data_IF_707899246155
#
_entry.id   IF_707899246155
#
_cell.length_a   1.000
_cell.length_b   1.000
_cell.length_c   1.000
_cell.angle_alpha   90.00
_cell.angle_beta   90.00
_cell.angle_gamma   90.00
#
_symmetry.space_group_name_H-M   'P 1'
#
loop_
_entity.id
_entity.type
_entity.pdbx_description
1 polymer ?
#
# COMPACT_ATOMS: atom_id res chain seq x y z
N UNK A 1 22.01 19.96 -16.66
CA UNK A 1 20.17 19.92 -15.77
C UNK A 1 20.21 18.22 -14.97
N UNK A 2 19.55 18.84 -13.87
CA UNK A 2 19.23 17.07 -12.97
C UNK A 2 18.08 17.32 -12.99
N UNK A 3 16.95 15.83 -13.19
CA UNK A 3 15.74 15.58 -12.78
C UNK A 3 15.51 15.30 -11.81
N UNK A 4 14.97 15.73 -10.82
CA UNK A 4 14.45 15.50 -9.33
C UNK A 4 13.09 15.06 -9.25
N UNK A 5 12.92 13.60 -8.44
CA UNK A 5 11.89 12.54 -8.86
C UNK A 5 11.64 12.61 -7.35
N UNK A 6 10.02 13.38 -6.84
CA UNK A 6 10.19 13.08 -5.45
C UNK A 6 8.51 12.08 -5.08
N UNK A 7 8.69 11.20 -4.74
CA UNK A 7 7.68 10.02 -4.58
C UNK A 7 6.98 9.73 -3.33
N UNK A 8 5.31 10.10 -3.50
CA UNK A 8 4.88 10.28 -2.10
C UNK A 8 3.80 8.91 -2.23
N UNK A 9 3.58 8.31 -1.35
CA UNK A 9 2.13 7.29 -1.26
C UNK A 9 1.23 7.54 -2.14
N UNK A 10 0.74 8.80 -3.15
CA UNK A 10 -0.32 8.99 -3.94
C UNK A 10 0.22 9.56 -5.01
N UNK A 11 1.42 10.03 -5.08
CA UNK A 11 1.35 11.07 -5.76
C UNK A 11 3.08 11.12 -6.63
N UNK A 12 3.98 11.33 -7.39
CA UNK A 12 4.76 11.66 -8.17
C UNK A 12 5.12 13.08 -8.68
N UNK A 13 6.20 13.64 -8.35
CA UNK A 13 6.41 15.15 -8.62
C UNK A 13 7.58 14.68 -9.28
N UNK A 14 7.93 15.67 -10.41
CA UNK A 14 9.09 15.50 -10.98
C UNK A 14 9.21 16.94 -11.71
N UNK A 15 10.67 17.41 -11.81
CA UNK A 15 11.00 18.37 -11.61
C UNK A 15 12.51 18.68 -12.30
N UNK A 16 12.73 19.47 -13.23
CA UNK A 16 13.95 19.98 -13.64
C UNK A 16 14.89 20.42 -13.47
N UNK A 17 15.83 21.20 -12.71
CA UNK A 17 16.77 22.06 -12.48
C UNK A 17 18.34 21.97 -12.97
N UNK A 18 18.44 23.25 -13.19
CA UNK A 18 19.20 23.94 -14.03
C UNK A 18 20.73 23.81 -13.32
N UNK A 19 20.76 24.05 -12.03
CA UNK A 19 22.58 23.79 -11.41
C UNK A 19 22.11 23.64 -9.93
N UNK A 20 22.40 22.70 -9.07
CA UNK A 20 22.57 22.30 -7.44
C UNK A 20 23.88 22.64 -7.45
N UNK A 21 24.13 22.94 -6.56
CA UNK A 21 25.89 23.63 -5.54
C UNK A 21 25.47 22.63 -4.17
N UNK A 22 26.54 21.66 -3.68
CA UNK A 22 26.78 21.47 -2.45
C UNK A 22 26.90 22.97 -1.18
N UNK A 23 25.94 22.43 -0.18
CA UNK A 23 25.91 23.54 0.95
C UNK A 23 25.83 22.87 2.40
N UNK A 24 25.62 22.93 2.94
CA UNK A 24 25.29 22.90 4.64
C UNK A 24 24.24 23.50 5.06
N UNK A 25 23.39 22.66 5.63
CA UNK A 25 21.71 22.69 5.94
C UNK A 25 21.72 22.36 7.68
N UNK A 26 22.05 23.12 8.76
CA UNK A 26 21.83 22.44 9.82
C UNK A 26 22.58 21.57 10.67
N UNK A 27 24.23 21.74 9.73
CA UNK A 27 25.25 20.69 10.14
C UNK A 27 25.00 19.59 9.09
N UNK A 28 24.35 19.25 8.36
CA UNK A 28 24.49 18.30 7.30
C UNK A 28 24.44 18.89 6.18
N UNK A 29 25.08 18.06 5.23
CA UNK A 29 25.56 18.19 3.91
C UNK A 29 24.04 18.34 2.91
N UNK A 30 24.08 19.09 2.03
CA UNK A 30 22.90 19.45 1.62
C UNK A 30 23.12 19.91 0.29
N UNK A 31 22.25 19.52 -1.17
CA UNK A 31 22.29 20.29 -2.21
C UNK A 31 21.26 21.23 -2.20
N UNK A 32 21.95 22.74 -2.87
CA UNK A 32 20.60 23.72 -3.15
C UNK A 32 20.48 24.19 -4.24
N UNK A 33 19.40 24.07 -4.86
CA UNK A 33 19.16 24.55 -6.23
C UNK A 33 18.04 25.66 -6.13
N UNK A 34 17.60 26.42 -7.36
CA UNK A 34 16.43 27.68 -7.51
C UNK A 34 15.39 26.67 -8.04
N UNK A 35 14.28 26.83 -7.08
CA UNK A 35 13.22 26.68 -7.57
C UNK A 35 12.50 26.38 -8.82
N UNK A 36 12.34 25.42 -9.64
CA UNK A 36 12.00 25.23 -10.85
C UNK A 36 10.26 26.36 -10.89
N UNK A 37 10.32 26.65 -12.46
CA UNK A 37 9.18 27.83 -12.71
C UNK A 37 8.30 26.56 -13.04
N UNK A 38 8.14 25.26 -13.52
CA UNK A 38 7.18 24.18 -13.86
C UNK A 38 7.82 22.65 -12.90
N UNK A 39 6.79 22.00 -12.54
CA UNK A 39 7.10 20.82 -12.03
C UNK A 39 5.99 20.15 -12.77
N UNK A 40 6.16 18.61 -12.65
CA UNK A 40 4.91 18.04 -13.07
C UNK A 40 4.46 17.17 -12.00
N UNK A 41 3.28 17.15 -12.02
CA UNK A 41 2.27 16.25 -10.79
C UNK A 41 1.73 15.10 -11.34
N UNK A 42 2.39 14.15 -11.12
CA UNK A 42 0.93 13.08 -11.11
C UNK A 42 0.45 12.18 -10.29
N UNK A 43 -0.74 12.68 -10.32
CA UNK A 43 -1.33 11.65 -9.21
C UNK A 43 -1.81 10.11 -9.85
N UNK A 44 -0.83 8.73 -9.32
CA UNK A 44 -0.98 7.83 -9.85
C UNK A 44 -2.07 7.00 -9.33
N UNK A 45 -2.92 6.86 -8.52
CA UNK A 45 -3.87 6.47 -7.84
C UNK A 45 -5.11 7.06 -8.11
N UNK A 46 -5.74 6.43 -8.80
CA UNK A 46 -7.67 6.64 -9.03
C UNK A 46 -8.67 6.43 -7.89
N UNK A 47 -7.68 5.76 -6.66
CA UNK A 47 -8.90 5.19 -5.76
C UNK A 47 -8.16 5.52 -4.14
N UNK A 48 -8.97 5.84 -3.40
CA UNK A 48 -8.32 6.38 -1.93
C UNK A 48 -7.58 4.78 -1.41
N UNK A 49 -6.27 4.54 -0.72
CA UNK A 49 -5.90 3.44 -0.25
C UNK A 49 -5.80 3.97 1.27
N UNK A 50 -6.08 3.41 2.27
CA UNK A 50 -6.02 3.40 4.01
C UNK A 50 -4.61 2.15 3.95
N UNK A 51 -3.57 2.71 4.41
CA UNK A 51 -2.67 1.36 5.59
C UNK A 51 -2.98 1.17 6.79
N UNK A 52 -3.32 -0.39 7.01
CA UNK A 52 -3.38 -0.45 8.61
C UNK A 52 -2.54 -0.64 9.56
N UNK A 53 -3.00 -0.35 10.94
CA UNK A 53 -2.40 0.00 11.46
C UNK A 53 -1.85 -1.25 12.36
N UNK A 54 -0.48 -0.87 13.24
CA UNK A 54 -0.27 -2.61 13.30
C UNK A 54 -0.78 -2.60 14.86
N UNK A 55 -1.28 -1.88 15.45
CA UNK A 55 -2.19 -2.32 16.32
C UNK A 55 -3.69 -2.71 16.26
N UNK A 56 -4.16 -2.85 14.90
CA UNK A 56 -5.25 -3.54 14.25
C UNK A 56 -5.31 -4.08 13.37
N UNK A 57 -5.12 -5.45 13.11
CA UNK A 57 -4.98 -6.56 12.20
C UNK A 57 -6.50 -7.21 11.74
N UNK A 58 -6.39 -6.96 10.51
CA UNK A 58 -7.40 -7.40 9.24
C UNK A 58 -6.36 -8.56 8.55
N UNK A 59 -7.52 -9.64 8.26
CA UNK A 59 -6.57 -10.87 7.58
C UNK A 59 -7.36 -10.91 6.39
N UNK A 60 -6.31 -11.65 5.13
CA UNK A 60 -7.45 -12.38 3.84
C UNK A 60 -7.14 -13.51 3.72
N UNK A 61 -8.14 -14.44 3.90
CA UNK A 61 -8.21 -15.95 4.16
C UNK A 61 -8.39 -16.57 2.86
N UNK A 62 -7.92 -17.98 2.56
CA UNK A 62 -8.36 -18.67 1.05
C UNK A 62 -7.64 -19.12 1.51
N UNK A 63 -7.52 -20.44 -0.03
CA UNK A 63 -6.51 -21.55 -0.76
C UNK A 63 -5.56 -20.80 -2.18
N UNK A 64 -4.49 -21.74 -0.99
CA UNK A 64 -3.73 -21.14 -2.76
C UNK A 64 -4.06 -22.36 -3.94
N UNK A 65 -3.20 -22.38 -4.79
CA UNK A 65 -3.83 -22.98 -5.77
C UNK A 65 -3.74 -24.23 -5.90
N UNK A 66 -2.88 -24.87 -4.90
CA UNK A 66 -2.67 -26.36 -4.37
C UNK A 66 -3.51 -26.77 -3.91
N UNK A 67 -4.59 -26.00 -3.09
CA UNK A 67 -5.13 -26.15 -1.44
C UNK A 67 -4.73 -26.03 -0.51
N UNK A 68 -3.69 -25.63 -0.48
CA UNK A 68 -3.06 -24.91 0.79
C UNK A 68 -3.99 -24.01 1.25
N UNK A 69 -4.63 -23.89 2.85
CA UNK A 69 -4.80 -22.76 3.13
C UNK A 69 -3.86 -21.55 3.22
N UNK A 70 -4.13 -20.44 3.46
CA UNK A 70 -3.54 -19.65 4.05
C UNK A 70 -4.31 -18.19 4.54
N UNK A 71 -3.71 -17.34 5.30
CA UNK A 71 -4.07 -16.03 6.61
C UNK A 71 -3.04 -15.50 6.19
N UNK A 72 -3.18 -14.27 5.38
CA UNK A 72 -2.43 -13.24 5.19
C UNK A 72 -3.17 -12.05 6.08
N UNK A 73 -2.33 -10.98 6.76
CA UNK A 73 -2.18 -9.71 7.21
C UNK A 73 -2.68 -8.62 5.80
N UNK A 74 -3.65 -8.07 5.91
CA UNK A 74 -4.15 -6.87 5.34
C UNK A 74 -3.16 -5.26 5.93
N UNK A 75 -2.30 -5.63 4.97
CA UNK A 75 -1.48 -4.21 5.13
C UNK A 75 -2.21 -2.85 4.52
N UNK A 76 -2.62 -2.82 3.14
CA UNK A 76 -3.37 -1.75 3.02
C UNK A 76 -4.84 -2.42 2.21
N UNK A 77 -5.55 -1.45 1.97
CA UNK A 77 -6.57 -1.54 1.21
C UNK A 77 -7.50 -0.46 0.38
N UNK A 78 -7.69 -0.83 -1.00
CA UNK A 78 -8.29 0.19 -1.55
C UNK A 78 -9.45 -0.23 -2.35
N UNK A 79 -10.73 0.64 -2.68
CA UNK A 79 -11.89 -0.03 -3.42
C UNK A 79 -11.47 -1.35 -4.68
N UNK A 80 -10.27 -0.88 -5.07
CA UNK A 80 -9.56 -1.45 -6.67
C UNK A 80 -8.68 -2.92 -6.10
N UNK A 81 -8.22 -2.77 -4.73
CA UNK A 81 -7.01 -3.69 -4.77
C UNK A 81 -6.57 -3.39 -3.38
N UNK A 82 -5.79 -4.88 -3.09
CA UNK A 82 -5.44 -5.26 -1.48
C UNK A 82 -3.47 -5.22 -1.24
N UNK A 83 -3.16 -4.67 -0.40
CA UNK A 83 -1.47 -4.98 0.08
C UNK A 83 -1.42 -6.09 0.88
N UNK A 84 -1.18 -7.05 0.69
CA UNK A 84 -1.06 -8.26 1.48
C UNK A 84 0.37 -8.44 2.34
N UNK A 85 0.22 -8.53 3.67
CA UNK A 85 1.55 -9.07 4.14
C UNK A 85 2.25 -10.62 4.20
N UNK A 86 3.26 -10.45 3.83
CA UNK A 86 4.03 -12.24 3.73
C UNK A 86 5.04 -11.85 5.12
N UNK A 87 5.00 -12.66 5.87
CA UNK A 87 6.38 -13.00 6.63
C UNK A 87 7.29 -14.20 6.05
N UNK A 88 8.88 -14.01 6.18
CA UNK A 88 9.85 -14.73 6.26
C UNK A 88 10.03 -14.98 4.05
N UNK A 89 10.58 -16.24 3.96
CA UNK A 89 10.86 -16.15 2.74
C UNK A 89 9.71 -17.01 1.75
N UNK A 90 9.58 -15.92 0.78
CA UNK A 90 8.52 -16.10 -0.05
C UNK A 90 8.38 -17.37 -1.01
N UNK A 91 7.73 -18.26 -1.49
CA UNK A 91 7.10 -19.69 -2.05
C UNK A 91 8.07 -18.86 -3.46
N UNK A 92 8.22 -19.69 -4.45
CA UNK A 92 8.64 -19.49 -5.80
C UNK A 92 7.27 -19.25 -6.62
N UNK A 93 6.56 -19.74 -6.31
CA UNK A 93 4.95 -19.57 -7.14
C UNK A 93 4.56 -18.14 -6.89
N UNK A 94 4.70 -17.01 -5.33
CA UNK A 94 4.30 -15.81 -6.13
C UNK A 94 5.12 -15.52 -6.69
N UNK A 95 4.27 -15.22 -8.08
CA UNK A 95 4.51 -14.55 -9.33
C UNK A 95 3.89 -13.45 -9.97
N UNK A 96 3.59 -12.60 -10.45
CA UNK A 96 2.67 -11.36 -11.38
C UNK A 96 1.71 -12.55 -12.23
N UNK A 97 0.79 -12.31 -11.14
CA UNK A 97 -0.61 -13.21 -12.35
C UNK A 97 -0.64 -14.01 -11.44
N UNK A 98 -0.51 -14.64 -10.29
CA UNK A 98 -0.65 -15.67 -9.08
C UNK A 98 -2.56 -15.40 -8.93
N UNK A 99 -3.57 -16.14 -8.58
CA UNK A 99 -4.92 -15.56 -8.78
C UNK A 99 -4.83 -16.32 -7.53
N UNK A 100 -5.56 -15.17 -6.72
CA UNK A 100 -6.53 -15.87 -5.32
C UNK A 100 -8.12 -16.09 -5.26
N UNK A 101 -8.80 -17.46 -5.65
CA UNK A 101 -9.46 -17.25 -5.78
C UNK A 101 -10.68 -17.54 -4.76
N UNK A 102 -11.71 -16.63 -4.65
CA UNK A 102 -12.59 -16.63 -3.24
C UNK A 102 -11.91 -16.21 -1.99
N UNK A 103 -10.90 -15.29 -2.20
CA UNK A 103 -10.28 -15.28 -1.08
C UNK A 103 -11.32 -14.20 -0.29
N UNK A 104 -11.13 -14.34 0.93
CA UNK A 104 -11.89 -13.43 1.83
C UNK A 104 -10.99 -12.47 2.67
N UNK A 105 -11.75 -11.06 2.52
CA UNK A 105 -10.96 -9.98 3.47
C UNK A 105 -12.03 -10.07 4.67
N UNK A 106 -11.57 -10.35 5.65
CA UNK A 106 -12.33 -9.78 6.96
C UNK A 106 -11.83 -8.22 7.57
N UNK A 107 -12.35 -7.41 7.37
CA UNK A 107 -11.88 -6.18 7.98
C UNK A 107 -12.85 -5.74 9.51
N UNK A 108 -12.98 -6.91 10.33
CA UNK A 108 -13.80 -7.05 11.59
C UNK A 108 -15.08 -5.89 11.90
N UNK A 109 -15.49 -5.37 12.46
CA UNK A 109 -16.82 -4.31 12.11
C UNK A 109 -16.96 -4.14 10.95
N UNK A 110 -16.47 -3.49 10.26
CA UNK A 110 -16.23 -3.22 8.91
C UNK A 110 -16.88 -4.10 7.97
N UNK A 111 -16.81 -5.30 8.11
CA UNK A 111 -17.70 -6.40 6.84
C UNK A 111 -16.41 -6.94 6.33
N UNK A 112 -17.34 -7.98 6.01
CA UNK A 112 -16.44 -8.74 5.25
C UNK A 112 -16.72 -9.23 4.06
N UNK A 113 -15.57 -9.40 3.26
CA UNK A 113 -16.15 -9.59 1.04
C UNK A 113 -15.50 -10.59 0.82
N UNK A 114 -16.04 -11.24 -0.05
CA UNK A 114 -15.44 -12.67 -0.76
C UNK A 114 -14.99 -11.87 -2.08
N UNK A 115 -13.94 -12.09 -2.73
CA UNK A 115 -13.46 -11.21 -3.86
C UNK A 115 -12.31 -12.28 -4.72
N UNK A 116 -12.39 -12.41 -5.81
CA UNK A 116 -11.33 -12.43 -6.58
C UNK A 116 -10.26 -11.72 -6.83
N UNK A 117 -9.00 -12.30 -6.55
CA UNK A 117 -8.19 -11.32 -6.83
C UNK A 117 -7.23 -11.81 -7.22
N UNK A 118 -5.58 -10.55 -8.24
CA UNK A 118 -4.87 -11.06 -8.92
C UNK A 118 -3.35 -10.65 -8.34
N UNK A 119 -1.94 -11.37 -7.75
CA UNK A 119 -0.77 -10.76 -7.33
C UNK A 119 -0.65 -9.64 -8.57
N UNK A 120 0.24 -8.75 -8.51
CA UNK A 120 0.54 -7.55 -9.61
C UNK A 120 1.74 -7.83 -9.52
N UNK A 121 2.52 -7.43 -8.25
CA UNK A 121 3.89 -7.26 -7.70
C UNK A 121 3.80 -7.44 -6.43
N UNK A 122 4.92 -8.08 -6.00
CA UNK A 122 5.72 -8.16 -4.74
C UNK A 122 6.69 -7.50 -4.44
N UNK A 123 6.65 -7.01 -3.63
CA UNK A 123 8.03 -5.60 -3.03
C UNK A 123 8.47 -5.92 -1.81
N UNK A 124 9.68 -6.06 -1.07
CA UNK A 124 10.12 -5.84 0.00
C UNK A 124 9.70 -4.42 0.59
N UNK A 125 9.24 -4.77 1.61
CA UNK A 125 9.10 -3.63 2.53
C UNK A 125 8.76 -3.76 4.08
N UNK A 126 9.19 -2.68 5.08
CA UNK A 126 9.68 -2.97 6.32
C UNK A 126 8.17 -1.80 6.87
N UNK A 127 8.14 -2.21 8.29
CA UNK A 127 7.37 -1.56 9.45
C UNK A 127 8.53 -1.14 10.65
N UNK A 128 8.12 -0.54 11.37
CA UNK A 128 8.60 -0.40 12.71
C UNK A 128 7.17 -1.26 14.36
N UNK A 129 7.87 -2.25 14.62
CA UNK A 129 7.00 -2.60 15.71
C UNK A 129 6.80 -1.73 16.77
N UNK A 130 6.12 -2.36 17.69
CA UNK A 130 5.98 -1.75 18.98
C UNK A 130 6.94 -2.08 20.10
N UNK A 131 8.13 -2.67 20.12
CA UNK A 131 9.62 -2.51 20.42
C UNK A 131 10.48 -1.32 19.81
N UNK A 132 10.20 -0.51 19.15
CA UNK A 132 10.53 0.05 17.76
C UNK A 132 11.98 -0.83 16.88
N UNK A 133 11.31 -1.79 16.99
CA UNK A 133 12.09 -3.17 15.75
C UNK A 133 11.85 -3.16 14.54
N UNK A 134 12.94 -2.74 13.39
CA UNK A 134 12.36 -2.86 11.99
C UNK A 134 12.27 -4.33 11.85
N UNK A 135 10.86 -4.90 11.65
CA UNK A 135 10.93 -5.83 10.73
C UNK A 135 10.10 -5.53 9.39
N UNK A 136 11.32 -6.73 8.34
CA UNK A 136 11.08 -6.73 7.41
C UNK A 136 9.97 -7.52 6.58
N UNK A 137 9.45 -7.23 5.70
CA UNK A 137 8.43 -8.56 5.09
C UNK A 137 7.94 -7.97 3.75
N UNK A 138 7.62 -8.99 2.99
CA UNK A 138 7.02 -8.92 1.88
C UNK A 138 5.74 -8.17 1.63
N UNK A 139 5.58 -7.47 0.75
CA UNK A 139 3.98 -6.60 0.58
C UNK A 139 3.94 -7.45 -0.74
N UNK A 140 2.77 -7.74 -0.94
CA UNK A 140 1.82 -8.73 -1.81
C UNK A 140 0.60 -7.72 -2.48
N UNK A 141 1.01 -6.90 -3.41
CA UNK A 141 0.08 -5.95 -3.99
C UNK A 141 -1.00 -6.85 -5.03
N UNK A 142 -2.05 -6.88 -4.98
CA UNK A 142 -3.18 -7.39 -5.64
C UNK A 142 -4.20 -6.35 -5.96
N UNK A 143 -4.65 -6.89 -7.32
CA UNK A 143 -5.75 -6.16 -7.52
C UNK A 143 -7.23 -7.15 -7.81
N UNK A 144 -8.33 -6.28 -6.95
CA UNK A 144 -9.34 -7.15 -7.33
C UNK A 144 -9.68 -7.34 -9.00
N UNK A 145 -10.48 -8.58 -9.17
CA UNK A 145 -11.06 -9.30 -10.51
C UNK A 145 -12.35 -9.10 -10.87
N UNK A 146 -12.90 -9.15 -11.75
CA UNK A 146 -14.29 -8.65 -11.88
C UNK A 146 -15.12 -8.40 -10.80
N UNK A 147 -15.29 -7.36 -9.64
CA UNK A 147 -15.71 -6.39 -8.75
C UNK A 147 -17.06 -6.03 -9.69
N UNK A 148 -18.30 -6.27 -8.95
CA UNK A 148 -19.56 -5.79 -9.97
C UNK A 148 -19.51 -4.16 -8.20
N UNK A 149 -20.57 -3.28 -9.49
CA UNK A 149 -19.93 -1.79 -8.43
C UNK A 149 -20.89 -1.89 -7.18
N UNK A 150 -21.88 -2.78 -7.06
CA UNK A 150 -22.28 -2.96 -6.08
C UNK A 150 -20.98 -3.31 -4.60
N UNK A 151 -20.36 -4.37 -4.72
CA UNK A 151 -19.52 -5.02 -4.06
C UNK A 151 -18.13 -3.55 -3.94
N UNK A 152 -17.73 -3.14 -4.92
CA UNK A 152 -16.63 -2.37 -5.12
C UNK A 152 -17.13 -0.92 -4.29
N UNK A 153 -18.19 -0.34 -4.49
CA UNK A 153 -18.80 0.17 -3.49
C UNK A 153 -18.62 0.08 -1.56
N UNK A 154 -19.77 -1.17 -1.70
CA UNK A 154 -19.17 -1.76 0.09
C UNK A 154 -17.86 -1.99 0.40
N UNK A 155 -16.76 -2.24 -0.58
CA UNK A 155 -15.48 -2.10 -0.10
C UNK A 155 -15.05 -0.46 0.20
N UNK A 156 -15.33 0.31 -0.47
CA UNK A 156 -15.41 1.86 -0.49
C UNK A 156 -15.41 2.23 1.20
N UNK A 157 -16.84 1.82 0.89
CA UNK A 157 -17.71 2.44 2.18
C UNK A 157 -16.91 1.87 3.43
N UNK A 158 -16.54 0.83 3.87
CA UNK A 158 -15.87 -0.16 4.84
C UNK A 158 -14.21 0.53 4.99
N UNK A 159 -13.59 1.19 3.77
CA UNK A 159 -12.75 1.63 3.62
C UNK A 159 -12.58 3.21 4.02
N UNK A 160 -13.65 3.82 4.09
CA UNK A 160 -13.95 5.13 4.63
C UNK A 160 -14.28 5.49 5.93
N UNK A 161 -15.10 4.07 6.52
CA UNK A 161 -15.95 4.34 7.38
C UNK A 161 -14.62 3.94 8.57
N UNK A 162 -13.29 3.20 8.34
CA UNK A 162 -12.24 2.74 8.57
C UNK A 162 -11.71 4.31 9.02
N UNK A 163 -11.36 4.93 7.97
CA UNK A 163 -10.36 6.13 7.73
C UNK A 163 -11.04 7.02 8.69
N UNK A 164 -12.54 6.93 9.17
CA UNK A 164 -12.92 7.76 9.66
C UNK A 164 -12.68 7.96 11.34
N UNK A 165 -12.77 6.37 11.53
CA UNK A 165 -12.62 6.05 12.78
C UNK A 165 -10.72 6.18 13.34
N UNK A 166 -10.46 5.32 12.42
CA UNK A 166 -8.37 5.96 12.45
C UNK A 166 -8.49 7.65 12.85
N UNK A 167 -8.93 8.44 11.95
CA UNK A 167 -8.87 10.23 12.32
C UNK A 167 -9.04 10.03 13.77
N UNK A 168 -10.22 9.67 14.23
CA UNK A 168 -11.10 10.33 16.00
C UNK A 168 -10.33 9.70 16.45
N UNK A 169 -9.34 8.47 16.44
CA UNK A 169 -8.43 8.71 17.15
C UNK A 169 -6.88 8.95 17.42
N UNK A 170 -6.51 9.21 16.48
CA UNK A 170 -5.39 10.10 15.97
C UNK A 170 -5.44 11.69 16.39
N UNK A 171 -6.23 11.82 17.00
CA UNK A 171 -6.68 13.47 17.66
C UNK A 171 -7.08 13.31 19.04
N UNK A 172 -7.13 12.45 20.18
CA UNK A 172 -6.97 12.11 21.09
C UNK A 172 -5.74 11.56 21.72
#
# INVERSE_FOLDING_TARGET
ACTIVIESNDAKIEFSVGQAELTEHQGVQACSTRLPQELVYIQRRRQFRITTPHWRQFFCTGEYPDGTPYELRIHDLSAGGVGLRFDGPLPDFFQPGLQFKKAELDLGSYGSFKVNMELVVVNDDQETDDNDQVVHFSRLSCRFLKLGLAMERKIQSAVFAFELDFNKKKKR
#
